data_IF_399453637400
#
_entry.id   IF_399453637400
#
_cell.length_a   1.000
_cell.length_b   1.000
_cell.length_c   1.000
_cell.angle_alpha   90.00
_cell.angle_beta   90.00
_cell.angle_gamma   90.00
#
_symmetry.space_group_name_H-M   'P 1'
#
loop_
_entity.id
_entity.type
_entity.pdbx_description
1 polymer ?
#
# COMPACT_ATOMS: atom_id res chain seq x y z
N UNK A 1 -19.39 -6.04 -6.40
CA UNK A 1 -19.37 -5.01 -7.36
C UNK A 1 -19.18 -3.83 -7.71
N UNK A 2 -19.00 -3.30 -9.07
CA UNK A 2 -18.11 -2.32 -9.66
C UNK A 2 -19.15 -0.77 -9.73
N UNK A 3 -18.77 0.36 -9.58
CA UNK A 3 -18.95 1.42 -9.89
C UNK A 3 -18.56 2.45 -10.85
N UNK A 4 -18.69 2.89 -11.73
CA UNK A 4 -18.05 4.16 -12.71
C UNK A 4 -17.72 5.53 -11.84
N UNK A 5 -16.78 5.95 -11.82
CA UNK A 5 -16.40 7.25 -11.32
C UNK A 5 -15.76 8.11 -12.57
N UNK A 6 -15.66 8.85 -12.73
CA UNK A 6 -15.05 10.00 -13.71
C UNK A 6 -14.13 11.28 -13.13
N UNK A 7 -13.39 11.01 -13.21
CA UNK A 7 -12.03 11.85 -12.46
C UNK A 7 -11.14 12.89 -13.49
N UNK A 8 -11.25 14.00 -13.07
CA UNK A 8 -9.89 15.20 -13.71
C UNK A 8 -8.52 14.62 -12.71
N UNK A 9 -7.55 14.07 -14.03
CA UNK A 9 -5.95 14.35 -13.53
C UNK A 9 -5.04 15.45 -14.15
N UNK A 10 -4.05 15.92 -12.57
CA UNK A 10 -3.10 16.33 -13.89
C UNK A 10 -2.59 15.66 -14.62
N UNK A 11 -1.76 16.81 -15.95
CA UNK A 11 -1.30 15.84 -17.00
C UNK A 11 -0.41 14.74 -16.95
N UNK A 12 0.81 15.26 -15.93
CA UNK A 12 1.60 14.40 -15.69
C UNK A 12 1.58 12.90 -14.74
N UNK A 13 0.41 12.76 -13.92
CA UNK A 13 -0.40 11.68 -13.32
C UNK A 13 -0.82 11.39 -14.17
N UNK A 14 -1.77 11.42 -15.49
CA UNK A 14 -2.25 10.73 -16.63
C UNK A 14 -2.02 10.10 -17.23
N UNK A 15 -0.24 10.78 -17.85
CA UNK A 15 0.57 10.14 -17.97
C UNK A 15 1.44 8.69 -17.64
N UNK A 16 1.46 9.31 -16.33
CA UNK A 16 2.27 8.05 -15.53
C UNK A 16 1.11 6.66 -15.50
N UNK A 17 0.05 6.97 -15.45
CA UNK A 17 -0.89 5.93 -15.26
C UNK A 17 -1.03 5.49 -16.26
N UNK A 18 -1.36 6.14 -17.79
CA UNK A 18 -1.35 5.52 -19.05
C UNK A 18 0.14 4.69 -19.49
N UNK A 19 0.75 4.79 -18.85
CA UNK A 19 2.79 4.10 -19.42
C UNK A 19 2.42 2.93 -18.68
N UNK A 20 2.11 3.14 -17.23
CA UNK A 20 1.62 1.65 -16.51
C UNK A 20 1.17 0.77 -17.28
N UNK A 21 1.58 -0.78 -17.46
CA UNK A 21 1.33 -2.04 -18.47
C UNK A 21 -0.08 -2.09 -17.66
N UNK A 22 -0.99 -2.36 -18.53
CA UNK A 22 -1.99 -3.39 -17.84
C UNK A 22 -3.24 -2.03 -18.11
N UNK A 23 -4.31 -2.76 -16.55
CA UNK A 23 -5.77 -1.83 -16.50
C UNK A 23 -5.16 -0.59 -15.66
N UNK A 24 -5.53 0.78 -16.28
CA UNK A 24 -5.45 1.73 -15.09
C UNK A 24 -6.19 1.79 -14.52
N UNK A 25 -7.77 1.27 -14.37
CA UNK A 25 -8.48 1.35 -12.94
C UNK A 25 -8.35 0.14 -11.78
N UNK A 26 -7.73 -0.66 -12.44
CA UNK A 26 -7.21 -1.85 -11.70
C UNK A 26 -6.02 -1.34 -11.19
N UNK A 27 -4.88 -0.67 -11.57
CA UNK A 27 -3.66 -0.14 -10.84
C UNK A 27 -4.22 0.80 -9.78
N UNK A 28 -4.95 1.87 -10.13
CA UNK A 28 -5.62 3.19 -9.25
C UNK A 28 -6.44 2.36 -8.09
N UNK A 29 -7.06 1.27 -8.26
CA UNK A 29 -7.89 0.69 -7.25
C UNK A 29 -7.03 -0.14 -6.20
N UNK A 30 -5.83 -0.67 -6.80
CA UNK A 30 -4.80 -1.16 -5.97
C UNK A 30 -4.26 -0.82 -5.05
N UNK A 31 -3.76 1.16 -5.56
CA UNK A 31 -3.11 2.33 -4.54
C UNK A 31 -4.40 2.29 -3.57
N UNK A 32 -5.63 2.52 -4.36
CA UNK A 32 -6.57 3.09 -3.25
C UNK A 32 -6.58 2.18 -2.02
N UNK A 33 -7.08 0.93 -2.55
CA UNK A 33 -6.97 0.07 -1.56
C UNK A 33 -6.24 -0.12 -0.56
N UNK A 34 -5.01 -0.27 -0.84
CA UNK A 34 -3.55 0.02 -0.01
C UNK A 34 -3.73 1.30 1.14
N UNK A 35 -3.72 2.32 0.60
CA UNK A 35 -4.41 3.66 0.99
C UNK A 35 -5.64 2.97 2.13
N UNK A 36 -6.68 2.63 1.87
CA UNK A 36 -7.60 2.62 2.85
C UNK A 36 -7.51 1.66 3.90
N UNK A 37 -6.47 0.51 3.51
CA UNK A 37 -5.99 -0.75 4.74
C UNK A 37 -5.19 -0.09 5.68
N UNK A 38 -4.37 1.18 5.48
CA UNK A 38 -2.90 2.01 5.58
C UNK A 38 -3.79 2.73 7.14
N UNK A 39 -4.93 3.17 6.19
CA UNK A 39 -5.96 4.72 7.14
C UNK A 39 -6.96 3.34 8.26
N UNK A 40 -7.47 2.60 7.63
CA UNK A 40 -8.06 1.91 9.03
C UNK A 40 -7.40 1.20 9.90
N UNK A 41 -5.86 0.85 9.98
CA UNK A 41 -4.91 0.33 10.60
C UNK A 41 -4.65 1.50 11.66
N UNK A 42 -3.97 2.97 11.02
CA UNK A 42 -4.20 4.10 11.85
C UNK A 42 -5.38 3.84 12.85
N UNK A 43 -6.06 4.03 12.44
CA UNK A 43 -7.70 4.42 13.55
C UNK A 43 -7.51 3.30 14.45
N UNK A 44 -7.73 1.99 14.26
CA UNK A 44 -7.39 0.75 14.38
C UNK A 44 -6.42 0.93 15.84
N UNK A 45 -5.28 1.08 15.26
CA UNK A 45 -4.35 1.43 16.53
C UNK A 45 -4.91 2.93 17.62
N UNK A 46 -5.17 4.00 17.05
CA UNK A 46 -5.11 5.04 17.95
C UNK A 46 -6.41 4.98 18.81
N UNK A 47 -7.42 4.08 18.33
CA UNK A 47 -8.64 3.50 19.31
C UNK A 47 -8.06 2.58 20.82
N UNK A 48 -6.80 2.40 20.49
CA UNK A 48 -6.14 1.42 21.18
C UNK A 48 -5.03 2.26 22.58
N UNK A 49 -5.34 3.41 22.01
CA UNK A 49 -4.03 4.24 22.83
C UNK A 49 -2.86 4.43 22.05
N UNK A 50 -2.73 3.93 20.35
CA UNK A 50 -1.42 4.21 20.10
C UNK A 50 -1.33 5.09 18.91
N UNK A 51 -0.92 6.14 19.08
CA UNK A 51 -0.53 7.30 18.10
C UNK A 51 0.78 7.02 17.31
N UNK A 52 0.78 6.79 16.35
CA UNK A 52 1.48 7.06 14.88
C UNK A 52 1.03 8.56 14.39
N UNK A 53 1.88 9.33 14.55
CA UNK A 53 2.57 11.03 14.05
C UNK A 53 3.13 10.95 12.39
N UNK A 54 2.67 11.46 12.06
CA UNK A 54 3.38 11.96 10.92
C UNK A 54 4.96 12.23 10.57
N UNK A 55 5.72 12.60 12.07
CA UNK A 55 7.16 12.79 12.11
C UNK A 55 7.63 11.44 13.07
N UNK A 56 6.86 10.03 13.55
CA UNK A 56 7.08 8.80 14.19
C UNK A 56 7.73 8.28 11.74
N UNK A 57 6.68 8.63 11.79
CA UNK A 57 6.47 8.09 9.85
C UNK A 57 8.18 8.61 8.97
N UNK A 58 8.24 9.78 9.24
CA UNK A 58 9.33 10.12 8.97
C UNK A 58 10.62 9.77 9.24
N UNK A 59 10.41 9.74 10.44
CA UNK A 59 11.97 9.02 11.03
C UNK A 59 11.96 7.63 11.10
N UNK A 60 10.82 6.61 10.99
CA UNK A 60 11.16 5.50 10.60
C UNK A 60 11.49 5.38 9.15
N UNK A 61 11.35 6.05 8.36
CA UNK A 61 11.75 6.31 6.76
C UNK A 61 12.91 6.97 6.46
N UNK A 62 13.67 7.46 7.59
CA UNK A 62 14.75 8.10 7.20
C UNK A 62 15.65 6.34 7.77
N UNK A 63 15.09 6.30 9.13
CA UNK A 63 16.00 5.32 9.84
C UNK A 63 16.15 4.14 8.43
N UNK A 64 15.11 3.53 7.72
CA UNK A 64 14.99 2.92 6.92
C UNK A 64 15.96 2.82 5.80
N UNK A 65 15.83 4.15 5.11
CA UNK A 65 16.46 4.79 3.97
C UNK A 65 18.05 4.65 4.56
N UNK A 66 18.76 4.51 5.70
CA UNK A 66 19.95 4.71 6.28
C UNK A 66 20.60 2.99 6.11
N UNK A 67 19.71 1.84 6.28
CA UNK A 67 20.01 0.95 6.21
C UNK A 67 20.37 0.32 4.85
N UNK A 68 21.22 -1.18 4.52
CA UNK A 68 21.43 -1.55 3.40
C UNK A 68 20.05 -2.05 2.81
N UNK A 69 19.71 -2.09 1.22
CA UNK A 69 18.53 -2.27 0.66
C UNK A 69 18.63 -4.32 0.67
N UNK A 70 17.50 -4.62 0.99
CA UNK A 70 17.34 -6.05 1.11
C UNK A 70 17.99 -6.94 -0.19
N UNK A 71 18.81 -8.02 -0.05
CA UNK A 71 18.88 -8.63 -0.79
C UNK A 71 17.72 -9.34 -2.10
N UNK A 72 17.84 -9.57 -2.76
CA UNK A 72 16.77 -9.96 -4.15
C UNK A 72 16.50 -11.77 -3.10
N UNK A 73 17.36 -12.19 -2.68
CA UNK A 73 16.59 -13.37 -1.91
C UNK A 73 16.18 -13.23 -0.51
N UNK A 74 17.03 -12.60 0.16
CA UNK A 74 15.84 -11.96 1.30
C UNK A 74 14.00 -11.75 0.85
N UNK A 75 14.16 -10.51 0.01
CA UNK A 75 13.14 -10.10 -0.67
C UNK A 75 12.27 -11.55 -1.12
N UNK A 76 12.42 -12.94 -2.25
CA UNK A 76 12.43 -13.75 -2.15
C UNK A 76 11.38 -14.48 -0.62
N UNK A 77 12.53 -14.48 -0.12
CA UNK A 77 11.85 -15.35 1.34
C UNK A 77 10.98 -14.52 1.78
N UNK A 78 11.08 -13.44 2.31
CA UNK A 78 9.92 -12.33 2.93
C UNK A 78 8.38 -12.41 1.85
N UNK A 79 8.47 -12.53 0.95
CA UNK A 79 7.19 -13.06 -0.23
C UNK A 79 6.81 -14.55 -0.03
N UNK A 80 7.78 -15.01 -0.16
CA UNK A 80 7.01 -16.55 0.54
C UNK A 80 6.92 -16.80 1.87
N UNK A 81 6.93 -16.02 2.86
CA UNK A 81 6.51 -15.77 4.04
C UNK A 81 5.17 -15.12 4.15
N UNK A 82 5.02 -14.13 3.66
CA UNK A 82 3.98 -13.24 2.85
C UNK A 82 2.64 -13.97 2.78
N UNK A 83 3.29 -14.85 1.54
CA UNK A 83 1.83 -15.68 0.79
C UNK A 83 1.20 -16.91 1.89
N UNK A 84 2.18 -17.34 3.10
CA UNK A 84 1.23 -18.17 3.91
C UNK A 84 -0.12 -17.05 4.94
N UNK A 85 0.19 -16.26 4.16
CA UNK A 85 -1.02 -15.23 5.13
C UNK A 85 -2.45 -14.49 4.08
N UNK A 86 -1.65 -15.05 2.95
CA UNK A 86 -3.26 -14.61 2.13
C UNK A 86 -3.89 -15.33 1.69
N UNK A 87 -3.84 -16.77 1.96
CA UNK A 87 -5.57 -17.37 2.17
C UNK A 87 -6.14 -17.44 3.39
N UNK A 88 -6.03 -16.58 4.39
CA UNK A 88 -6.88 -16.26 5.72
C UNK A 88 -8.02 -14.97 5.28
N UNK A 89 -7.57 -14.46 4.17
CA UNK A 89 -8.22 -13.11 4.21
C UNK A 89 -9.79 -13.37 3.01
N UNK A 90 -10.12 -14.82 2.52
CA UNK A 90 -11.21 -14.80 2.21
C UNK A 90 -12.57 -15.18 2.59
N UNK A 91 -12.53 -15.63 3.71
CA UNK A 91 -13.13 -16.19 4.91
C UNK A 91 -13.92 -15.13 5.90
N UNK A 92 -13.85 -13.93 5.86
CA UNK A 92 -14.15 -12.76 6.63
C UNK A 92 -14.95 -11.54 6.12
N UNK A 93 -15.76 -11.84 5.14
CA UNK A 93 -16.73 -11.03 4.44
C UNK A 93 -17.91 -11.34 4.20
#
# INVERSE_FOLDING_TARGET
MTRRITISLPDDVATYVERTQGNTSGFIAGILRRKMRADSLRAGWAERGYLVTEEDVERTRERLAALPPISDEQHARNLEWLRQFDDDGAAAA
#
